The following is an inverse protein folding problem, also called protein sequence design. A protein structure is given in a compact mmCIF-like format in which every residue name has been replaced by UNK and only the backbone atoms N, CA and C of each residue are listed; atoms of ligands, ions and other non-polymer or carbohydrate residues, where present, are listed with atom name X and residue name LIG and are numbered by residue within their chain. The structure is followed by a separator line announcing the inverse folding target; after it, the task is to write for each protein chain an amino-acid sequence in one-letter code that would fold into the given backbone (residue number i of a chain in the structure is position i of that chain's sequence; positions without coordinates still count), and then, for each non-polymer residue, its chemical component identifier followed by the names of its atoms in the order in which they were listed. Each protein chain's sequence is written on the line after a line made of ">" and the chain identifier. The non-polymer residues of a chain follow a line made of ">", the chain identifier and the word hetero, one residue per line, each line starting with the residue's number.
data_IF_810445108277
#
_entry.id   IF_810445108277
#
_cell.length_a   1.000
_cell.length_b   1.000
_cell.length_c   1.000
_cell.angle_alpha   90.00
_cell.angle_beta   90.00
_cell.angle_gamma   90.00
#
_symmetry.space_group_name_H-M   'P 1'
#
loop_
_entity.id
_entity.type
_entity.pdbx_description
1 polymer ?
#
# COMPACT_ATOMS: atom_id res chain seq x y z
N UNK A 1 7.44 -6.10 -5.73
CA UNK A 1 6.69 -7.53 -5.97
C UNK A 1 5.48 -7.99 -6.28
N UNK A 2 4.51 -8.24 -6.84
CA UNK A 2 3.23 -8.59 -6.90
C UNK A 2 3.34 -10.22 -6.95
N UNK A 3 3.55 -10.62 -5.67
CA UNK A 3 4.30 -12.08 -5.51
C UNK A 3 2.66 -13.63 -5.82
N UNK A 4 1.23 -13.25 -5.45
CA UNK A 4 0.47 -13.67 -5.88
C UNK A 4 -0.97 -12.81 -6.36
N UNK A 5 -1.59 -13.34 -6.98
CA UNK A 5 -2.74 -12.76 -7.51
C UNK A 5 -4.37 -13.34 -6.79
N UNK A 6 -3.81 -14.32 -5.84
CA UNK A 6 -4.88 -15.08 -4.65
C UNK A 6 -5.18 -13.75 -3.64
N UNK A 7 -5.88 -13.84 -3.24
CA UNK A 7 -6.71 -13.09 -1.81
C UNK A 7 -7.97 -14.11 -1.34
N UNK A 8 -8.07 -13.67 0.02
CA UNK A 8 -9.16 -14.40 0.73
C UNK A 8 -9.98 -13.29 0.98
N UNK A 9 -10.02 -12.05 0.16
CA UNK A 9 -10.62 -11.09 0.78
C UNK A 9 -11.89 -10.61 -1.26
N UNK A 10 -12.58 -9.93 -1.37
CA UNK A 10 -13.75 -10.17 -2.43
C UNK A 10 -14.08 -8.16 -1.81
N UNK A 11 -12.98 -7.27 -1.85
CA UNK A 11 -13.22 -6.10 -1.85
C UNK A 11 -13.88 -5.71 -2.78
N UNK A 12 -14.82 -4.67 -2.32
CA UNK A 12 -15.35 -3.41 -3.17
C UNK A 12 -14.52 -2.89 -4.66
N UNK A 13 -13.32 -2.03 -3.94
CA UNK A 13 -12.96 -1.62 -4.58
C UNK A 13 -11.64 -2.32 -5.38
N UNK A 14 -11.39 -3.47 -5.56
CA UNK A 14 -10.19 -4.16 -5.76
C UNK A 14 -10.49 -4.33 -7.04
N UNK A 15 -9.62 -3.88 -8.55
CA UNK A 15 -9.72 -4.69 -9.56
C UNK A 15 -9.27 -5.36 -10.16
N UNK A 16 -8.90 -6.60 -8.66
CA UNK A 16 -8.52 -7.95 -8.82
C UNK A 16 -9.27 -8.39 -8.29
N UNK A 17 -10.84 -8.51 -8.58
CA UNK A 17 -12.22 -9.47 -8.28
C UNK A 17 -12.80 -9.50 -8.93
N UNK A 18 -12.72 -11.23 -9.38
CA UNK A 18 -13.52 -11.36 -10.49
C UNK A 18 -12.92 -12.55 -10.72
N UNK A 19 -13.68 -13.83 -11.38
CA UNK A 19 -13.93 -15.24 -12.10
C UNK A 19 -12.65 -15.07 -13.01
N UNK A 20 -12.57 -14.02 -13.92
CA UNK A 20 -11.75 -13.65 -14.96
C UNK A 20 -10.26 -13.07 -14.96
N UNK A 21 -10.21 -13.04 -13.59
CA UNK A 21 -8.71 -12.36 -13.01
C UNK A 21 -7.97 -13.73 -12.84
N UNK A 22 -6.95 -14.02 -13.71
CA UNK A 22 -6.30 -15.01 -13.52
C UNK A 22 -5.41 -15.10 -12.42
N UNK A 23 -5.49 -16.25 -11.36
CA UNK A 23 -5.09 -16.54 -10.14
C UNK A 23 -3.57 -17.06 -10.61
N UNK A 24 -2.55 -16.52 -10.07
CA UNK A 24 -1.39 -16.79 -10.25
C UNK A 24 -0.57 -16.66 -8.94
N UNK A 25 0.45 -18.03 -9.23
CA UNK A 25 1.77 -17.38 -8.04
C UNK A 25 3.26 -17.30 -8.74
N UNK A 26 3.77 -16.69 -8.10
CA UNK A 26 5.11 -16.54 -8.77
C UNK A 26 5.92 -17.52 -7.69
N UNK A 27 6.54 -18.58 -8.44
CA UNK A 27 7.73 -20.20 -8.01
C UNK A 27 8.77 -19.13 -7.11
N UNK A 28 9.24 -20.06 -6.03
CA UNK A 28 10.15 -19.62 -5.73
C UNK A 28 11.31 -19.09 -6.43
N UNK A 29 11.94 -20.08 -7.59
CA UNK A 29 13.06 -19.30 -8.45
C UNK A 29 12.71 -18.42 -9.58
N UNK A 30 11.27 -17.96 -10.21
CA UNK A 30 10.90 -16.87 -10.45
C UNK A 30 11.36 -14.95 -9.66
N UNK A 31 10.80 -15.32 -8.33
CA UNK A 31 10.86 -14.73 -7.34
C UNK A 31 12.98 -14.17 -7.24
N UNK A 32 13.52 -15.68 -6.92
CA UNK A 32 14.80 -15.41 -6.68
C UNK A 32 15.35 -14.28 -7.83
N UNK A 33 15.70 -14.80 -9.56
CA UNK A 33 15.49 -13.98 -10.24
C UNK A 33 15.11 -12.43 -10.17
N UNK A 34 14.07 -12.51 -10.31
CA UNK A 34 13.42 -10.84 -10.38
C UNK A 34 14.21 -9.92 -8.88
N UNK A 35 14.37 -11.07 -7.59
CA UNK A 35 14.99 -10.27 -6.42
C UNK A 35 16.03 -9.62 -7.06
N UNK A 36 16.94 -10.54 -7.93
CA UNK A 36 18.48 -10.50 -8.11
C UNK A 36 18.51 -9.22 -9.57
N UNK A 37 17.41 -9.35 -10.28
CA UNK A 37 17.46 -8.11 -11.15
C UNK A 37 17.13 -7.02 -10.73
N UNK A 38 16.30 -7.18 -9.71
CA UNK A 38 16.17 -5.42 -8.99
C UNK A 38 17.47 -4.63 -8.06
N UNK A 39 18.36 -5.79 -7.49
CA UNK A 39 19.38 -5.39 -6.74
C UNK A 39 20.61 -4.98 -7.95
N UNK A 40 20.61 -5.51 -9.04
CA UNK A 40 20.99 -5.42 -10.38
C UNK A 40 21.24 -3.92 -10.77
N UNK A 41 19.71 -3.61 -10.60
CA UNK A 41 18.51 -2.48 -10.94
C UNK A 41 19.48 -1.06 -9.75
N UNK A 42 19.64 -1.01 -8.91
CA UNK A 42 19.91 -0.64 -8.06
C UNK A 42 18.69 -0.37 -6.81
N UNK A 43 17.78 -1.32 -6.84
CA UNK A 43 16.73 -1.26 -5.77
C UNK A 43 17.19 -1.49 -4.67
N UNK A 44 16.87 -1.02 -3.39
CA UNK A 44 17.37 -1.17 -2.15
C UNK A 44 16.24 -1.77 -0.99
N UNK A 45 15.12 -1.07 -1.55
CA UNK A 45 14.11 -1.55 -0.81
C UNK A 45 13.25 -2.33 -1.05
N UNK A 46 12.74 -3.45 -0.97
CA UNK A 46 11.32 -4.24 -1.46
C UNK A 46 9.98 -4.38 -0.81
N UNK A 47 9.32 -3.77 -1.60
CA UNK A 47 7.91 -4.07 -1.16
C UNK A 47 7.34 -5.59 -1.62
N UNK A 48 6.56 -6.50 -1.13
CA UNK A 48 6.20 -7.95 -1.03
C UNK A 48 4.98 -7.91 -1.20
N UNK A 49 4.07 -7.72 -2.50
CA UNK A 49 2.31 -7.40 -2.24
C UNK A 49 1.61 -8.29 -3.27
N UNK A 50 0.65 -8.13 -3.69
CA UNK A 50 -0.03 -9.17 -4.15
C UNK A 50 -1.68 -8.98 -4.03
N UNK A 51 -2.28 -9.79 -4.01
CA UNK A 51 -3.44 -10.12 -3.38
C UNK A 51 -3.78 -10.00 -1.98
N UNK A 52 -3.13 -11.41 -1.56
CA UNK A 52 -2.60 -11.43 -0.16
C UNK A 52 -1.08 -12.16 0.12
N UNK A 53 -0.56 -11.33 0.15
CA UNK A 53 1.14 -11.95 0.60
C UNK A 53 1.02 -12.83 1.27
N UNK A 54 0.42 -12.87 2.15
CA UNK A 54 0.88 -14.20 3.16
C UNK A 54 0.05 -15.29 3.20
N UNK A 55 -0.88 -15.36 1.94
CA UNK A 55 -0.88 -16.75 1.59
C UNK A 55 -0.03 -17.20 0.29
N UNK A 56 0.75 -16.40 -0.24
CA UNK A 56 2.06 -17.16 -0.94
C UNK A 56 2.85 -18.21 -0.09
N UNK A 57 2.88 -19.51 -1.69
CA UNK A 57 3.72 -20.75 -0.55
C UNK A 57 4.16 -21.28 -1.93
N UNK A 58 5.37 -21.97 -2.15
CA UNK A 58 5.70 -22.60 -3.20
C UNK A 58 6.36 -23.96 -2.38
N UNK A 59 6.07 -25.15 -2.46
CA UNK A 59 5.71 -26.27 -1.95
C UNK A 59 5.70 -26.28 -0.44
N UNK A 60 6.56 -26.47 0.48
CA UNK A 60 6.68 -26.03 1.63
C UNK A 60 7.40 -24.78 2.32
N UNK A 61 8.00 -23.93 1.47
CA UNK A 61 8.34 -22.59 1.34
C UNK A 61 7.63 -21.73 1.43
N UNK A 62 7.35 -21.28 2.60
CA UNK A 62 5.81 -19.70 2.77
C UNK A 62 6.83 -18.48 2.74
N UNK A 63 5.56 -17.46 2.89
CA UNK A 63 5.82 -15.60 3.00
C UNK A 63 6.85 -15.63 3.84
N UNK A 64 7.35 -16.23 4.75
CA UNK A 64 7.84 -15.94 6.16
C UNK A 64 9.48 -16.70 5.97
N UNK A 65 9.27 -17.13 4.98
CA UNK A 65 11.06 -17.89 4.40
C UNK A 65 11.72 -16.98 3.07
N UNK A 66 10.78 -16.56 2.31
CA UNK A 66 10.88 -15.86 1.51
C UNK A 66 11.22 -14.36 2.13
N UNK A 67 10.54 -13.55 3.11
CA UNK A 67 11.00 -12.50 3.91
C UNK A 67 12.20 -12.81 4.07
N UNK A 68 13.04 -13.42 4.76
CA UNK A 68 13.95 -13.70 5.52
C UNK A 68 15.12 -13.91 4.24
N UNK A 69 14.87 -14.40 3.56
CA UNK A 69 15.75 -14.76 2.25
C UNK A 69 16.11 -13.20 1.59
N UNK A 70 14.79 -12.39 1.35
CA UNK A 70 15.15 -11.06 0.93
C UNK A 70 15.66 -9.69 1.88
N UNK A 71 15.24 -9.86 3.23
CA UNK A 71 16.14 -9.54 4.37
C UNK A 71 17.42 -9.47 4.25
N UNK A 72 18.06 -10.81 3.63
CA UNK A 72 20.04 -10.75 3.57
C UNK A 72 20.48 -10.34 2.14
N UNK A 73 19.24 -9.98 1.54
CA UNK A 73 19.67 -9.02 0.43
C UNK A 73 19.28 -7.36 -0.26
N UNK A 74 18.26 -7.06 1.00
CA UNK A 74 17.47 -5.57 0.46
C UNK A 74 17.89 -4.92 1.94
N UNK A 75 17.71 -3.60 1.83
CA UNK A 75 18.17 -2.81 3.49
C UNK A 75 16.90 -3.02 3.76
N UNK A 76 15.55 -2.72 3.24
CA UNK A 76 14.26 -3.09 4.09
C UNK A 76 13.43 -4.02 3.24
N UNK A 77 12.52 -4.63 3.44
CA UNK A 77 11.55 -5.90 2.78
C UNK A 77 10.31 -5.00 3.81
N UNK A 78 9.41 -4.64 3.09
CA UNK A 78 8.60 -4.70 3.53
C UNK A 78 7.10 -5.51 3.01
N UNK A 79 6.00 -5.57 3.42
CA UNK A 79 4.92 -6.23 2.65
C UNK A 79 3.18 -5.27 2.91
N UNK A 80 2.40 -5.40 2.38
CA UNK A 80 1.30 -4.92 2.13
C UNK A 80 -0.04 -6.33 2.30
N UNK A 81 -0.70 -6.09 3.74
CA UNK A 81 -1.64 -7.11 3.85
C UNK A 81 -2.92 -6.26 4.31
N UNK A 82 -3.87 -7.41 4.19
CA UNK A 82 -5.64 -7.14 4.22
C UNK A 82 -5.17 -7.83 6.29
N UNK A 83 -4.40 -8.45 6.50
CA UNK A 83 -4.13 -8.95 7.88
C UNK A 83 -5.64 -9.57 8.64
N UNK A 84 -6.04 -10.46 7.62
CA UNK A 84 -6.77 -11.62 7.63
C UNK A 84 -6.40 -12.73 8.29
N UNK A 85 -5.06 -12.84 7.66
CA UNK A 85 -4.26 -13.66 8.53
C UNK A 85 -3.21 -13.58 9.91
N UNK A 86 -3.18 -14.19 10.84
CA UNK A 86 -1.69 -13.74 11.85
C UNK A 86 -0.65 -12.71 11.64
N UNK A 87 -0.51 -11.78 11.96
CA UNK A 87 0.85 -10.91 11.13
C UNK A 87 2.06 -10.98 12.00
N UNK A 88 2.79 -12.85 11.65
CA UNK A 88 3.67 -13.21 12.40
C UNK A 88 4.95 -12.96 11.63
N UNK A 89 5.51 -12.49 10.03
CA UNK A 89 6.02 -12.08 9.36
C UNK A 89 7.53 -11.31 9.69
N UNK A 90 8.53 -11.40 9.57
CA UNK A 90 9.39 -11.06 10.11
C UNK A 90 9.95 -9.58 9.09
N UNK A 91 9.30 -9.24 8.03
CA UNK A 91 9.62 -7.52 7.69
C UNK A 91 9.51 -6.76 8.36
N UNK A 92 10.45 -6.04 7.45
CA UNK A 92 11.02 -4.41 8.47
C UNK A 92 9.90 -3.75 8.35
N UNK A 93 8.43 -3.66 7.98
CA UNK A 93 7.65 -2.74 7.63
C UNK A 93 6.68 -3.37 7.30
N UNK A 94 5.52 -2.89 7.93
CA UNK A 94 4.10 -4.43 7.44
C UNK A 94 3.18 -3.09 7.45
N UNK A 95 2.64 -2.81 6.08
CA UNK A 95 1.42 -1.64 5.61
C UNK A 95 0.43 -2.67 5.29
N UNK A 96 -1.05 -2.36 7.19
CA UNK A 96 -1.93 -2.97 7.24
C UNK A 96 -3.27 -2.32 6.61
N UNK A 97 -3.97 -2.64 5.99
CA UNK A 97 -4.82 -1.94 6.10
C UNK A 97 -5.94 -1.61 6.08
N UNK A 98 -6.08 -0.24 6.22
CA UNK A 98 -7.44 -0.21 6.91
C UNK A 98 -8.34 1.02 6.22
N UNK A 99 -9.33 0.55 6.02
CA UNK A 99 -10.24 1.20 4.70
C UNK A 99 -11.32 2.35 5.31
N UNK A 100 -11.49 1.74 6.22
CA UNK A 100 -12.73 2.68 7.68
C UNK A 100 -12.57 2.85 8.97
N UNK A 101 -13.39 2.86 9.73
CA UNK A 101 -14.21 2.39 10.67
C UNK A 101 -15.06 1.56 10.58
N UNK A 102 -14.95 0.53 11.89
CA UNK A 102 -15.94 -0.87 11.68
C UNK A 102 -16.35 -1.50 10.91
N UNK A 103 -18.16 -0.27 10.46
CA UNK A 103 -18.69 -0.89 9.75
C UNK A 103 -18.23 -0.60 8.44
N UNK A 104 -17.67 0.67 7.73
CA UNK A 104 -17.46 1.02 6.53
C UNK A 104 -16.04 0.35 6.04
N UNK A 105 -15.40 0.14 6.93
CA UNK A 105 -13.85 -0.76 6.81
C UNK A 105 -14.87 -2.18 5.93
N UNK A 106 -15.71 -3.04 6.62
CA UNK A 106 -16.22 -4.25 6.19
C UNK A 106 -17.71 -4.43 5.11
N UNK A 107 -17.94 -2.92 5.11
CA UNK A 107 -18.33 -2.33 3.59
C UNK A 107 -17.23 -2.57 2.54
N UNK A 108 -16.07 -1.53 2.53
CA UNK A 108 -15.59 -2.16 1.86
C UNK A 108 -14.60 -3.28 1.65
N UNK A 109 -14.13 -3.96 2.42
CA UNK A 109 -13.46 -5.35 2.87
C UNK A 109 -14.16 -6.50 2.66
N UNK A 110 -15.29 -6.53 2.95
CA UNK A 110 -15.91 -8.07 3.66
C UNK A 110 -16.39 -7.92 5.08
N UNK A 111 -17.63 -8.38 5.10
CA UNK A 111 -18.16 -8.34 6.53
C UNK A 111 -17.62 -9.32 7.47
N UNK A 112 -16.97 -8.84 8.69
CA UNK A 112 -16.31 -9.51 9.92
C UNK A 112 -14.61 -9.25 9.58
N UNK A 113 -14.46 -8.44 8.24
CA UNK A 113 -13.02 -8.13 7.96
C UNK A 113 -12.29 -6.94 8.61
N UNK A 114 -12.66 -6.24 9.42
CA UNK A 114 -12.11 -5.39 10.46
C UNK A 114 -12.34 -5.99 11.82
N UNK A 115 -13.03 -6.26 12.36
CA UNK A 115 -13.06 -7.59 14.01
C UNK A 115 -11.63 -8.38 13.57
N UNK A 116 -11.09 -8.93 12.62
CA UNK A 116 -10.52 -9.75 11.76
C UNK A 116 -8.98 -9.16 12.21
N UNK A 117 -8.92 -8.44 11.78
CA UNK A 117 -7.46 -7.34 11.38
C UNK A 117 -7.36 -6.65 12.35
N UNK A 118 -8.54 -6.14 13.21
CA UNK A 118 -8.05 -5.51 14.01
C UNK A 118 -7.48 -6.57 15.64
N UNK A 119 -8.30 -7.61 15.59
CA UNK A 119 -7.09 -8.59 16.13
C UNK A 119 -5.91 -9.00 16.32
N UNK A 120 -5.88 -9.22 14.95
CA UNK A 120 -4.69 -10.19 14.45
C UNK A 120 -3.19 -8.62 14.51
N UNK A 121 -3.95 -7.51 14.70
CA UNK A 121 -2.77 -6.53 15.06
C UNK A 121 -2.39 -6.17 16.04
N UNK A 122 -3.76 -6.71 17.16
CA UNK A 122 -2.94 -6.64 18.76
C UNK A 122 -2.33 -7.85 18.77
N UNK A 123 -2.40 -8.82 18.24
CA UNK A 123 -1.94 -10.08 18.48
C UNK A 123 -0.30 -10.11 17.54
N UNK A 124 -0.14 -9.14 16.54
CA UNK A 124 1.32 -9.38 16.18
C UNK A 124 2.04 -8.60 17.21
N UNK A 125 3.56 -9.51 17.29
CA UNK A 125 4.48 -9.12 17.50
C UNK A 125 5.47 -8.32 16.97
N UNK A 126 5.10 -7.95 15.72
CA UNK A 126 6.04 -7.29 14.77
C UNK A 126 6.24 -5.65 15.35
N UNK A 127 7.17 -5.58 15.25
CA UNK A 127 6.82 -3.55 15.98
C UNK A 127 6.72 -2.71 15.18
N UNK A 128 6.92 -2.88 13.81
CA UNK A 128 6.50 -2.18 12.36
C UNK A 128 5.83 -2.10 11.49
N UNK A 129 4.83 -2.16 12.31
CA UNK A 129 3.05 -1.90 11.80
C UNK A 129 2.77 -0.72 11.22
N UNK A 130 2.18 -0.35 10.44
CA UNK A 130 1.41 1.30 9.98
C UNK A 130 0.26 0.37 8.91
N UNK A 131 -0.75 1.42 9.13
CA UNK A 131 -2.22 2.00 8.54
C UNK A 131 -1.77 2.18 7.31
N UNK A 132 -2.54 1.72 6.44
CA UNK A 132 -2.48 2.13 5.22
C UNK A 132 -3.92 2.00 4.33
N UNK A 133 -4.57 3.74 4.01
CA UNK A 133 -5.48 3.97 3.41
C UNK A 133 -6.20 3.86 2.03
N UNK A 134 -6.83 3.77 1.51
CA UNK A 134 -6.79 3.71 0.26
C UNK A 134 -8.18 4.55 0.18
N UNK A 135 -8.36 5.79 -0.08
CA UNK A 135 -9.93 6.71 0.16
C UNK A 135 -10.38 6.57 -1.21
N UNK A 136 -11.79 6.05 -1.20
CA UNK A 136 -12.68 5.89 -2.48
C UNK A 136 -13.67 7.08 -2.09
N UNK A 137 -14.87 6.82 -3.02
CA UNK A 137 -16.07 7.11 -2.98
C UNK A 137 -17.24 6.53 -1.73
N UNK A 138 -16.68 5.10 -1.27
CA UNK A 138 -16.92 4.56 -0.41
C UNK A 138 -16.47 4.67 0.87
N UNK A 139 -15.62 5.55 0.94
CA UNK A 139 -14.91 5.39 2.67
C UNK A 139 -14.74 7.02 2.91
N UNK A 140 -14.72 8.25 1.63
CA UNK A 140 -14.27 9.52 2.14
C UNK A 140 -14.91 10.18 2.87
N UNK A 141 -16.34 9.71 3.11
CA UNK A 141 -17.13 10.44 4.49
C UNK A 141 -16.62 10.07 6.03
N UNK A 142 -16.20 8.75 5.50
CA UNK A 142 -15.37 8.68 7.41
C UNK A 142 -14.16 8.96 7.88
N UNK A 143 -13.57 9.00 7.01
CA UNK A 143 -11.86 9.39 6.84
C UNK A 143 -11.40 10.14 8.56
N UNK A 144 -12.41 10.89 9.24
CA UNK A 144 -12.06 11.31 10.45
C UNK A 144 -12.30 10.34 11.27
N UNK A 145 -13.34 9.52 11.19
CA UNK A 145 -13.79 8.69 12.42
C UNK A 145 -12.59 7.15 12.04
N UNK A 146 -12.22 6.64 11.02
CA UNK A 146 -11.21 5.82 10.57
C UNK A 146 -9.99 6.69 11.28
N UNK A 147 -9.97 7.29 10.93
CA UNK A 147 -7.86 8.28 11.42
C UNK A 147 -8.01 7.89 13.18
N UNK A 148 -9.25 8.50 13.84
CA UNK A 148 -9.91 8.18 14.98
C UNK A 148 -9.48 7.33 15.55
N UNK A 149 -9.88 5.59 15.17
CA UNK A 149 -10.39 4.71 14.85
C UNK A 149 -9.32 3.94 15.24
N UNK A 150 -8.41 4.15 14.34
CA UNK A 150 -6.91 3.71 13.75
C UNK A 150 -6.18 4.19 15.13
N UNK A 151 -6.41 5.13 15.52
CA UNK A 151 -5.24 5.77 16.78
C UNK A 151 -5.61 4.92 18.07
N UNK A 152 -6.90 5.23 18.39
CA UNK A 152 -7.71 4.58 19.20
C UNK A 152 -7.54 3.33 20.09
N UNK A 153 -8.22 2.18 18.63
CA UNK A 153 -7.94 0.95 18.57
C UNK A 153 -7.05 -0.08 18.80
N UNK A 154 -6.40 0.81 17.83
CA UNK A 154 -5.01 -0.02 17.29
C UNK A 154 -3.56 0.54 17.94
N UNK A 155 -3.24 0.60 18.96
CA UNK A 155 -2.31 1.18 19.53
C UNK A 155 -0.74 0.67 19.01
N UNK A 156 -0.91 -0.61 18.08
CA UNK A 156 0.55 -1.10 17.76
C UNK A 156 1.15 -0.57 16.26
N UNK A 157 -0.05 0.84 15.66
CA UNK A 157 0.08 0.96 14.21
C UNK A 157 0.76 2.31 15.14
N UNK A 158 1.86 2.12 14.60
CA UNK A 158 2.78 3.84 14.25
C UNK A 158 2.71 5.03 13.39
N UNK A 159 1.34 5.21 12.99
CA UNK A 159 1.23 5.34 11.84
C UNK A 159 0.42 5.28 10.69
N UNK A 160 -0.22 6.58 9.99
CA UNK A 160 -1.06 6.05 8.87
C UNK A 160 -0.61 7.03 7.76
N UNK A 161 -0.67 6.18 6.41
CA UNK A 161 -0.22 6.11 5.15
C UNK A 161 -2.16 6.12 4.16
N UNK A 162 -1.79 7.46 3.57
CA UNK A 162 -3.44 7.79 2.28
C UNK A 162 -2.96 8.08 1.72
N UNK A 163 -3.39 7.10 0.79
CA UNK A 163 -3.69 6.60 -1.03
C UNK A 163 -5.15 6.95 -1.54
N UNK A 164 -5.27 7.68 -2.45
CA UNK A 164 -6.57 7.95 -3.34
C UNK A 164 -6.84 6.40 -4.17
N UNK A 165 -7.84 6.03 -4.41
CA UNK A 165 -8.72 4.85 -5.29
C UNK A 165 -7.64 5.59 -6.91
N UNK A 166 -7.13 4.44 -7.24
CA UNK A 166 -6.20 4.38 -8.99
C UNK A 166 -7.64 3.96 -9.55
N UNK A 167 -8.09 4.79 -10.85
CA UNK A 167 -9.45 3.91 -11.75
C UNK A 167 -8.87 3.02 -12.31
N UNK A 168 -8.22 1.58 -12.30
CA UNK A 168 -7.93 0.52 -12.78
C UNK A 168 -9.18 0.26 -13.65
N UNK A 169 -9.20 -0.80 -14.78
CA UNK A 169 -10.48 -0.77 -15.17
C UNK A 169 -11.44 -1.55 -14.46
N UNK A 170 -12.33 -1.83 -14.20
CA UNK A 170 -13.98 -2.25 -13.34
C UNK A 170 -14.03 -1.51 -11.70
N UNK A 171 -13.38 -0.53 -11.65
CA UNK A 171 -13.37 -0.07 -9.94
C UNK A 171 -13.73 1.43 -10.25
N UNK A 172 -13.17 1.88 -11.72
CA UNK A 172 -13.29 3.75 -12.20
C UNK A 172 -14.45 4.19 -11.25
N UNK A 173 -15.33 4.10 -10.88
CA UNK A 173 -17.02 4.42 -10.25
C UNK A 173 -16.60 4.66 -8.79
N UNK A 174 -15.48 4.45 -7.91
CA UNK A 174 -14.82 4.26 -7.09
C UNK A 174 -13.98 5.47 -6.56
N UNK A 175 -13.36 6.12 -8.07
CA UNK A 175 -12.37 7.18 -7.79
C UNK A 175 -12.82 8.68 -7.20
N UNK A 176 -12.31 8.66 -6.35
CA UNK A 176 -12.94 10.26 -5.97
C UNK A 176 -12.58 11.18 -7.56
N UNK A 177 -13.32 11.86 -7.87
CA UNK A 177 -12.97 13.34 -8.64
C UNK A 177 -11.85 14.49 -8.56
N UNK A 178 -11.68 15.28 -8.79
CA UNK A 178 -10.83 16.33 -8.29
C UNK A 178 -11.21 17.57 -7.45
N UNK A 179 -12.45 17.63 -7.50
CA UNK A 179 -13.49 18.71 -6.35
C UNK A 179 -13.37 17.71 -5.20
N UNK A 180 -13.71 16.75 -5.01
CA UNK A 180 -13.82 15.62 -3.80
C UNK A 180 -11.88 14.83 -3.53
N UNK A 181 -11.33 15.07 -4.60
CA UNK A 181 -9.97 14.63 -3.73
C UNK A 181 -9.69 16.21 -3.09
N UNK A 182 -9.75 17.43 -3.82
CA UNK A 182 -9.19 18.29 -3.04
C UNK A 182 -9.97 18.68 -1.58
N UNK A 183 -11.31 18.17 -1.59
CA UNK A 183 -11.64 18.39 -0.20
C UNK A 183 -11.09 17.46 0.52
N UNK A 184 -10.82 16.10 0.15
CA UNK A 184 -10.38 14.89 1.46
C UNK A 184 -8.64 15.58 1.88
N UNK A 185 -8.05 16.49 0.86
CA UNK A 185 -6.71 16.65 1.23
C UNK A 185 -6.82 17.59 1.93
N UNK A 186 -7.81 18.76 2.07
CA UNK A 186 -8.00 19.60 3.29
C UNK A 186 -7.97 19.19 4.77
N UNK A 187 -9.11 18.16 4.69
CA UNK A 187 -9.25 17.09 5.81
C UNK A 187 -8.30 16.53 6.55
N UNK A 188 -7.43 15.67 5.36
CA UNK A 188 -6.07 15.03 5.71
C UNK A 188 -4.87 15.76 6.30
N UNK A 189 -4.81 17.10 5.72
CA UNK A 189 -3.95 18.09 6.02
C UNK A 189 -4.21 18.82 7.55
N UNK A 190 -5.70 18.95 8.19
CA UNK A 190 -5.83 19.77 8.90
C UNK A 190 -6.13 18.02 10.08
N UNK A 191 -6.39 17.01 9.74
CA UNK A 191 -5.48 15.56 11.31
C UNK A 191 -4.55 16.10 11.37
N UNK A 192 -3.44 16.15 9.80
CA UNK A 192 -1.88 15.92 10.07
C UNK A 192 -1.55 17.50 11.42
N UNK A 193 -2.14 18.55 10.64
CA UNK A 193 -2.38 19.43 11.85
C UNK A 193 -2.90 19.69 13.06
N UNK A 194 -3.79 18.73 13.46
CA UNK A 194 -4.33 18.40 15.09
C UNK A 194 -3.24 17.23 16.13
N UNK A 195 -2.26 16.83 14.69
CA UNK A 195 -1.00 15.85 15.35
C UNK A 195 -1.40 14.67 15.24
N UNK A 196 -2.75 14.03 14.25
CA UNK A 196 -2.94 12.48 14.11
C UNK A 196 -1.37 12.37 13.34
N UNK A 197 -1.35 10.99 13.53
CA UNK A 197 0.34 10.61 12.99
C UNK A 197 0.16 10.22 11.37
N UNK A 198 -0.21 10.89 10.85
CA UNK A 198 -0.21 10.90 9.03
C UNK A 198 0.80 10.97 8.48
N UNK A 199 1.50 9.82 8.01
CA UNK A 199 2.73 10.04 7.25
C UNK A 199 3.72 10.33 6.15
N UNK A 200 2.22 11.03 5.22
CA UNK A 200 2.39 11.41 3.94
C UNK A 200 2.73 12.90 4.24
N UNK A 201 3.56 13.68 3.52
CA UNK A 201 3.84 15.30 3.68
C UNK A 201 2.45 15.77 3.11
N UNK A 202 2.14 17.10 3.18
CA UNK A 202 1.05 18.26 2.48
C UNK A 202 1.89 18.08 0.75
N UNK A 203 2.75 18.57 0.51
CA UNK A 203 3.19 18.11 -0.62
C UNK A 203 2.72 17.40 -1.55
N UNK A 204 3.43 16.21 -1.03
CA UNK A 204 2.56 14.75 -1.90
C UNK A 204 0.87 14.69 -2.02
N UNK A 205 0.28 15.32 -0.97
CA UNK A 205 -1.32 15.20 -1.41
C UNK A 205 -1.45 16.79 -1.86
N UNK A 206 -0.82 17.94 -2.48
CA UNK A 206 -0.93 18.90 -3.20
C UNK A 206 -0.66 18.13 -4.57
N UNK A 207 0.26 17.24 -4.96
CA UNK A 207 0.76 17.10 -5.89
C UNK A 207 -0.48 16.16 -7.03
N UNK A 208 -0.57 15.44 -6.08
CA UNK A 208 -2.03 14.46 -6.27
C UNK A 208 -3.09 15.28 -6.57
N UNK A 209 -3.26 16.74 -7.03
CA UNK A 209 -4.54 17.02 -6.71
C UNK A 209 -4.30 17.64 -8.64
N UNK A 210 -2.94 17.18 -9.24
CA UNK A 210 -2.37 17.46 -10.88
C UNK A 210 -2.82 16.53 -11.63
N UNK A 211 -3.47 16.83 -12.51
CA UNK A 211 -3.42 15.52 -13.52
C UNK A 211 -2.13 15.26 -14.36
N UNK A 212 -1.73 13.39 -13.94
CA UNK A 212 -0.31 13.64 -14.70
C UNK A 212 0.83 13.60 -14.20
N UNK A 213 0.55 14.26 -12.65
CA UNK A 213 1.46 14.27 -12.15
C UNK A 213 2.84 14.03 -11.89
N UNK A 214 2.47 12.34 -11.97
CA UNK A 214 3.98 11.93 -11.51
C UNK A 214 4.81 11.94 -13.18
N UNK A 215 5.86 12.19 -12.78
CA UNK A 215 6.97 12.03 -13.35
C UNK A 215 8.39 11.19 -13.45
N UNK A 216 7.81 10.87 -12.21
CA UNK A 216 9.41 9.55 -11.77
C UNK A 216 9.30 8.22 -11.59
N UNK A 217 8.11 7.85 -12.26
CA UNK A 217 8.01 6.13 -12.57
C UNK A 217 9.43 5.26 -12.49
N UNK A 218 10.23 5.42 -13.00
CA UNK A 218 11.23 5.18 -13.28
C UNK A 218 11.69 5.02 -12.19
N UNK A 219 11.82 5.43 -10.84
CA UNK A 219 12.42 5.28 -9.44
C UNK A 219 11.82 3.64 -9.26
N UNK A 220 11.02 3.30 -9.61
CA UNK A 220 10.35 1.96 -9.08
C UNK A 220 10.10 0.90 -10.40
N UNK A 221 10.38 -0.48 -9.65
CA UNK A 221 10.45 -1.36 -10.55
C UNK A 221 9.34 -2.46 -9.81
N UNK A 222 8.46 -2.84 -10.41
CA UNK A 222 7.26 -3.88 -10.73
C UNK A 222 7.15 -5.12 -11.03
N UNK A 223 7.05 -5.89 -10.73
CA UNK A 223 6.91 -7.15 -10.81
C UNK A 223 5.52 -7.58 -10.88
N UNK A 224 5.07 -8.71 -11.82
CA UNK A 224 3.84 -9.03 -11.81
C UNK A 224 3.16 -10.59 -11.38
N UNK A 225 2.08 -11.27 -10.90
CA UNK A 225 2.48 -12.36 -10.53
C UNK A 225 2.54 -13.38 -11.80
N UNK A 226 1.56 -12.90 -12.77
CA UNK A 226 2.44 -14.00 -14.24
C UNK A 226 3.96 -13.42 -14.94
N UNK A 227 4.93 -13.40 -13.96
CA UNK A 227 6.12 -13.53 -14.35
C UNK A 227 7.15 -11.67 -14.60
N UNK A 228 5.65 -11.46 -15.44
CA UNK A 228 6.36 -9.72 -16.26
C UNK A 228 7.22 -9.07 -14.96
N UNK A 229 7.96 -8.56 -15.24
CA UNK A 229 9.06 -7.53 -14.66
C UNK A 229 8.76 -5.74 -16.08
N UNK A 230 8.75 -5.15 -14.84
CA UNK A 230 8.15 -3.74 -15.68
C UNK A 230 9.21 -2.54 -15.06
N UNK A 231 9.94 -2.21 -16.18
CA UNK A 231 10.37 -0.68 -15.20
C UNK A 231 9.66 0.52 -15.21
N UNK A 232 9.22 0.93 -13.83
CA UNK A 232 8.55 1.95 -13.75
C UNK A 232 7.09 1.52 -12.75
N UNK A 233 5.72 2.09 -13.15
CA UNK A 233 4.63 1.40 -12.41
C UNK A 233 4.11 1.16 -13.79
N UNK A 234 3.31 -0.17 -12.88
CA UNK A 234 2.81 -1.24 -14.29
C UNK A 234 1.60 -0.89 -14.26
N UNK A 235 0.66 0.74 -13.75
CA UNK A 235 0.05 1.45 -14.08
C UNK A 235 -0.68 1.84 -15.42
N UNK A 236 0.72 2.25 -15.73
CA UNK A 236 1.08 3.18 -16.84
C UNK A 236 1.01 1.93 -18.08
N UNK A 237 1.11 1.39 -18.16
CA UNK A 237 0.85 -0.34 -19.06
C UNK A 237 -0.50 -0.80 -19.33
N UNK A 238 -1.47 -0.57 -18.42
CA UNK A 238 -2.69 -1.16 -18.47
C UNK A 238 -3.48 0.29 -19.10
N UNK A 239 -3.29 1.18 -18.74
CA UNK A 239 -3.99 2.32 -19.75
C UNK A 239 -3.42 3.90 -19.20
N UNK A 240 -2.63 4.81 -19.87
CA UNK A 240 -1.84 5.89 -19.63
C UNK A 240 -2.86 6.93 -19.21
N UNK A 241 -3.87 7.33 -19.21
CA UNK A 241 -4.96 7.52 -18.61
C UNK A 241 -5.25 7.48 -16.83
N UNK A 242 -4.76 6.47 -16.51
CA UNK A 242 -5.07 6.30 -15.14
C UNK A 242 -3.77 6.93 -14.41
N UNK A 243 -3.01 7.94 -15.16
CA UNK A 243 -1.78 8.43 -14.33
C UNK A 243 -2.60 10.27 -14.70
N UNK A 244 -3.63 10.12 -15.30
CA UNK A 244 -4.53 11.33 -15.23
C UNK A 244 -5.37 11.53 -13.69
N UNK A 245 -5.83 10.30 -13.08
CA UNK A 245 -6.33 10.66 -11.82
C UNK A 245 -5.19 9.66 -10.90
N UNK A 246 -4.09 9.54 -10.98
CA UNK A 246 -3.23 8.71 -10.15
C UNK A 246 -3.46 8.86 -9.07
N UNK A 247 -3.46 7.48 -7.53
CA UNK A 247 -3.69 8.39 -6.48
C UNK A 247 -2.75 7.72 -5.14
N UNK A 248 -1.78 6.93 -6.25
CA UNK A 248 -0.17 6.52 -5.65
C UNK A 248 0.36 7.11 -4.85
N UNK A 249 0.02 7.16 -3.27
CA UNK A 249 0.62 8.56 -2.22
C UNK A 249 1.71 8.10 -2.31
N UNK A 250 2.71 6.68 -2.27
CA UNK A 250 3.87 6.58 -2.14
C UNK A 250 4.34 7.20 -3.35
N UNK A 251 4.67 7.20 -4.32
CA UNK A 251 4.95 7.77 -5.29
C UNK A 251 5.27 9.63 -5.49
N UNK A 252 3.92 10.09 -4.78
CA UNK A 252 3.67 11.41 -4.36
C UNK A 252 4.63 11.81 -3.88
N UNK A 253 5.30 10.72 -2.30
CA UNK A 253 6.29 11.19 -1.67
C UNK A 253 7.90 11.09 -2.44
N UNK A 254 7.73 10.19 -2.99
CA UNK A 254 9.21 9.64 -3.75
C UNK A 254 9.45 11.34 -5.11
N UNK A 255 8.14 11.10 -5.77
CA UNK A 255 8.38 12.53 -6.68
C UNK A 255 8.61 14.01 -5.67
N UNK A 256 8.08 14.25 -4.33
CA UNK A 256 8.38 15.13 -3.78
C UNK A 256 9.82 15.43 -3.26
N UNK A 257 10.04 14.02 -2.72
CA UNK A 257 11.92 13.83 -2.45
C UNK A 257 12.21 13.82 -3.77
N UNK A 258 11.95 13.60 -4.73
CA UNK A 258 12.88 14.10 -6.32
C UNK A 258 13.14 15.63 -6.63
N UNK A 259 11.71 15.84 -6.42
CA UNK A 259 11.91 17.25 -6.68
C UNK A 259 12.30 17.81 -5.57
N UNK A 260 13.26 17.96 -4.55
CA UNK A 260 13.87 18.59 -3.15
C UNK A 260 12.95 19.27 -2.46
N UNK A 261 11.89 18.56 -2.03
CA UNK A 261 10.76 19.14 -1.11
C UNK A 261 11.17 18.98 -0.05
N UNK A 262 12.03 20.12 0.94
CA UNK A 262 12.20 19.44 2.29
C UNK A 262 11.61 19.23 3.71
N UNK A 263 9.85 19.31 3.59
CA UNK A 263 8.80 18.69 4.19
C UNK A 263 8.60 17.39 4.05
N UNK A 264 8.97 17.09 2.97
CA UNK A 264 8.81 15.44 2.28
C UNK A 264 9.79 15.06 2.71
N UNK A 265 11.79 15.42 2.69
CA UNK A 265 12.19 14.89 2.65
C UNK A 265 12.47 14.43 4.44
N UNK A 266 12.00 15.56 5.80
CA UNK A 266 11.99 15.77 6.67
C UNK A 266 10.73 14.30 7.48
N UNK A 267 9.62 14.36 6.53
CA UNK A 267 8.58 13.76 7.05
C UNK A 267 9.01 12.01 6.80
N UNK A 268 10.03 11.77 5.09
CA UNK A 268 10.54 10.37 5.16
C UNK A 268 11.58 10.16 6.45
N UNK A 269 12.53 11.18 6.93
CA UNK A 269 13.38 10.76 7.57
C UNK A 269 12.53 10.75 9.14
N UNK A 270 11.40 10.86 9.50
CA UNK A 270 10.59 10.62 10.27
C UNK A 270 10.21 9.30 10.29
N UNK A 271 10.00 9.16 9.04
CA UNK A 271 9.22 7.53 8.63
C UNK A 271 10.51 6.70 8.63
N UNK A 272 11.73 6.93 8.10
CA UNK A 272 13.29 5.66 8.49
C UNK A 272 13.78 6.12 9.92
N UNK A 273 13.55 6.72 10.54
CA UNK A 273 13.76 6.79 12.08
C UNK A 273 12.89 6.13 13.09
N UNK A 274 11.68 6.02 12.74
CA UNK A 274 10.54 4.74 13.47
C UNK A 274 11.17 3.45 12.99
N UNK A 275 12.28 3.23 12.20
CA UNK A 275 12.31 1.87 11.30
C UNK A 275 13.41 1.41 11.70
N UNK A 276 14.19 2.81 12.65
CA UNK A 276 16.11 2.08 13.24
C UNK A 276 15.67 1.71 14.65
#
# INVERSE_FOLDING_TARGET
>A
INITSYCNLACAHCPYVGSDVPREHLTRAQLEQMMQSFLDRGVRILFLQGGEPTLWHDGDYRFNDLVRDAKKRFYKVACVTNAILPIDNPCDLVWVSVDGSPEVHDQVRGAGSYEKMARNVAESRNPNMYANITLSKINVHDLEANVRNIVEAMPRIKGISVNFQIPYPGVEAHTLDYPQRAAAVERIVALKRQGFPILNSETSFRLMLKPGWNKTHWLIHLAHPNGMVVEGCGARLVDPRICEHCGYGVMAEVQAIYNGSLSAILDAFRLFRIVA
#
